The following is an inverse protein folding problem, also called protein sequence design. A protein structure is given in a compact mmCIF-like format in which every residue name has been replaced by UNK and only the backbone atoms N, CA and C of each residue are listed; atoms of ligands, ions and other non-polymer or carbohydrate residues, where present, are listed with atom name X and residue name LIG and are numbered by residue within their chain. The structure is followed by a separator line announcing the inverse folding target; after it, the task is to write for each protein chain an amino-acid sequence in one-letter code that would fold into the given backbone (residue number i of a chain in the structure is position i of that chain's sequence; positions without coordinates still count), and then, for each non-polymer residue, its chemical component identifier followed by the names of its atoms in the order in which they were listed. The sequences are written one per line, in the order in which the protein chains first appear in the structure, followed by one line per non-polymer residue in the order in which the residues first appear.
data_IF_196643992861
#
_entry.id   IF_196643992861
#
_cell.length_a   1.000
_cell.length_b   1.000
_cell.length_c   1.000
_cell.angle_alpha   90.00
_cell.angle_beta   90.00
_cell.angle_gamma   90.00
#
_symmetry.space_group_name_H-M   'P 1'
#
loop_
_entity.id
_entity.type
_entity.pdbx_description
1 polymer ?
#
# COMPACT_ATOMS: atom_id res chain seq x y z
N UNK A 1 36.54 6.17 -7.60
CA UNK A 1 35.18 5.22 -7.84
C UNK A 1 35.33 4.44 -6.20
N UNK A 2 34.19 5.17 -5.57
CA UNK A 2 34.30 4.98 -4.29
C UNK A 2 32.60 3.78 -4.64
N UNK A 3 33.18 2.69 -4.42
CA UNK A 3 31.83 1.82 -4.48
C UNK A 3 31.66 1.68 -3.29
N UNK A 4 30.05 2.28 -3.13
CA UNK A 4 29.12 1.94 -1.81
C UNK A 4 28.53 0.43 -2.02
N UNK A 5 29.24 -0.56 -0.91
CA UNK A 5 28.83 -1.81 -0.71
C UNK A 5 27.44 -1.28 -0.46
N UNK A 6 26.05 -1.23 -0.86
CA UNK A 6 24.89 -1.45 -0.15
C UNK A 6 24.75 -2.69 0.55
N UNK A 7 24.61 -2.36 1.97
CA UNK A 7 24.33 -3.55 2.93
C UNK A 7 22.87 -3.68 2.43
N UNK A 8 22.63 -5.46 2.03
CA UNK A 8 20.98 -6.37 2.25
C UNK A 8 20.60 -6.61 3.26
N UNK A 9 19.51 -6.28 3.67
CA UNK A 9 18.90 -6.44 4.78
C UNK A 9 18.30 -8.22 4.10
N UNK A 10 18.18 -9.46 5.14
CA UNK A 10 17.75 -10.26 4.21
C UNK A 10 16.89 -11.17 6.06
N UNK A 11 15.79 -11.28 5.60
CA UNK A 11 15.12 -11.81 6.24
C UNK A 11 14.14 -13.22 5.76
N UNK A 12 14.00 -14.50 6.68
CA UNK A 12 13.38 -15.41 6.50
C UNK A 12 11.65 -15.68 7.34
N UNK A 13 10.87 -16.12 6.63
CA UNK A 13 9.81 -16.66 7.64
C UNK A 13 9.26 -17.97 6.87
N UNK A 14 8.88 -19.32 7.84
CA UNK A 14 9.09 -20.34 7.79
C UNK A 14 8.12 -20.50 8.68
N UNK A 15 6.93 -21.40 8.32
CA UNK A 15 5.65 -21.85 8.81
C UNK A 15 5.02 -23.11 7.98
N UNK A 16 4.44 -24.01 8.82
CA UNK A 16 4.23 -25.35 8.92
C UNK A 16 2.90 -25.14 8.39
N UNK A 17 1.72 -25.68 7.41
CA UNK A 17 0.69 -25.90 6.91
C UNK A 17 0.49 -27.11 6.23
N UNK A 18 -0.51 -27.89 6.74
CA UNK A 18 -1.05 -28.84 6.06
C UNK A 18 -1.86 -28.53 5.24
N UNK A 19 -1.62 -28.56 3.91
CA UNK A 19 -2.22 -28.88 2.51
C UNK A 19 -2.79 -27.15 2.10
N UNK A 20 -1.09 -26.47 2.18
CA UNK A 20 -1.15 -24.91 1.95
C UNK A 20 -2.43 -24.25 0.83
N UNK A 21 -2.96 -23.43 1.24
CA UNK A 21 -3.55 -22.58 -0.13
C UNK A 21 -2.97 -21.41 -0.38
N UNK A 22 -3.23 -20.91 -2.01
CA UNK A 22 -2.48 -19.55 -2.02
C UNK A 22 -2.60 -18.20 -1.04
N UNK A 23 -4.09 -18.62 -0.40
CA UNK A 23 -3.82 -17.23 1.33
C UNK A 23 -3.00 -17.35 2.29
N UNK A 24 -2.39 -19.25 2.45
CA UNK A 24 -1.36 -19.15 3.07
C UNK A 24 -0.16 -18.64 2.42
N UNK A 25 0.01 -19.13 1.93
CA UNK A 25 1.46 -18.56 0.56
C UNK A 25 1.32 -17.22 0.72
N UNK A 26 0.32 -16.19 0.08
CA UNK A 26 0.61 -15.01 0.39
C UNK A 26 1.10 -14.05 1.93
N UNK A 27 -0.10 -15.23 2.80
CA UNK A 27 0.26 -14.59 3.88
C UNK A 27 1.71 -14.59 4.76
N UNK A 28 2.06 -15.51 3.97
CA UNK A 28 3.71 -15.91 4.41
C UNK A 28 4.79 -15.04 4.31
N UNK A 29 4.34 -14.64 2.79
CA UNK A 29 5.31 -13.37 2.06
C UNK A 29 5.52 -12.34 2.87
N UNK A 30 4.19 -11.93 2.82
CA UNK A 30 3.81 -10.32 3.05
C UNK A 30 4.57 -10.82 4.56
N UNK A 31 4.06 -11.71 5.63
CA UNK A 31 5.46 -11.70 6.44
C UNK A 31 6.54 -11.50 6.82
N UNK A 32 7.20 -11.89 5.53
CA UNK A 32 8.86 -12.07 5.28
C UNK A 32 9.11 -10.88 4.52
N UNK A 33 8.03 -9.69 4.13
CA UNK A 33 8.45 -8.98 3.67
C UNK A 33 8.37 -7.67 4.84
N UNK A 34 7.53 -7.98 5.67
CA UNK A 34 7.48 -6.97 6.63
C UNK A 34 8.07 -6.92 7.75
N UNK A 35 8.76 -8.24 7.82
CA UNK A 35 10.34 -8.13 8.66
C UNK A 35 11.47 -7.83 8.51
N UNK A 36 12.03 -8.05 6.65
CA UNK A 36 12.75 -6.96 6.20
C UNK A 36 12.47 -5.74 6.03
N UNK A 37 11.31 -5.20 5.65
CA UNK A 37 10.95 -3.38 6.43
C UNK A 37 11.49 -3.13 7.91
N UNK A 38 10.68 -4.27 8.49
CA UNK A 38 11.38 -3.41 10.34
C UNK A 38 12.55 -3.57 10.62
N UNK A 39 13.68 -4.59 9.96
CA UNK A 39 15.23 -4.96 10.13
C UNK A 39 15.52 -3.72 9.32
N UNK A 40 15.22 -2.65 8.75
CA UNK A 40 15.84 -1.72 8.15
C UNK A 40 15.84 -1.49 6.61
N UNK A 41 15.01 -2.75 5.72
CA UNK A 41 15.08 -2.79 4.30
C UNK A 41 14.25 -1.46 3.80
N UNK A 42 14.37 -1.24 2.46
CA UNK A 42 13.61 0.02 1.72
C UNK A 42 13.06 -0.70 1.21
N UNK A 43 11.21 -0.46 1.41
CA UNK A 43 10.26 -1.24 0.93
C UNK A 43 10.09 -1.20 -0.77
N UNK A 44 10.64 -0.56 -1.17
CA UNK A 44 10.75 -0.21 -2.72
C UNK A 44 11.75 -1.45 -3.14
N UNK A 45 12.99 -2.23 -2.57
CA UNK A 45 13.92 -2.85 -3.20
C UNK A 45 13.43 -3.89 -2.63
N UNK A 46 12.66 -4.85 -1.99
CA UNK A 46 11.95 -6.05 -1.36
C UNK A 46 11.78 -6.94 -2.52
N UNK A 47 12.63 -8.20 -3.09
CA UNK A 47 12.08 -8.96 -3.67
C UNK A 47 12.19 -10.22 -2.51
N UNK A 48 11.09 -10.68 -2.73
CA UNK A 48 10.41 -11.78 -1.95
C UNK A 48 10.41 -13.03 -2.66
N UNK A 49 10.88 -14.26 -2.50
CA UNK A 49 10.70 -15.62 -2.83
C UNK A 49 10.23 -16.18 -2.19
N UNK A 50 8.75 -17.27 -2.49
CA UNK A 50 8.54 -18.47 -1.92
C UNK A 50 9.02 -19.65 -2.23
N UNK A 51 9.04 -20.63 -1.21
CA UNK A 51 9.35 -21.96 -1.44
C UNK A 51 8.44 -22.65 -0.80
N UNK A 52 7.45 -23.74 -1.56
CA UNK A 52 6.68 -24.82 -0.62
C UNK A 52 6.87 -26.13 -0.96
N UNK A 53 7.46 -26.57 0.38
CA UNK A 53 7.82 -28.08 0.41
C UNK A 53 6.57 -28.80 0.76
N UNK A 54 5.73 -29.91 -0.20
CA UNK A 54 4.53 -30.00 -0.08
C UNK A 54 4.98 -31.52 1.23
N UNK A 55 5.91 -32.02 0.76
CA UNK A 55 6.10 -33.28 1.65
C UNK A 55 6.43 -32.80 3.03
N UNK A 56 6.92 -31.56 3.73
CA UNK A 56 7.31 -31.23 4.72
C UNK A 56 6.11 -30.88 5.43
N UNK A 57 5.15 -30.00 4.18
CA UNK A 57 3.91 -29.54 5.43
C UNK A 57 4.81 -27.82 5.45
N UNK A 58 5.65 -27.28 4.54
CA UNK A 58 6.78 -26.11 5.41
C UNK A 58 6.48 -25.11 3.69
N UNK A 59 5.76 -24.10 4.47
CA UNK A 59 5.81 -22.61 3.47
C UNK A 59 6.92 -21.79 3.70
N UNK A 60 8.29 -21.97 3.10
CA UNK A 60 9.06 -21.18 3.67
C UNK A 60 9.31 -19.46 2.51
N UNK A 61 9.39 -18.15 3.11
CA UNK A 61 9.05 -16.93 2.29
C UNK A 61 11.27 -16.54 2.71
N UNK A 62 11.76 -15.69 1.88
CA UNK A 62 12.69 -15.30 2.03
C UNK A 62 12.58 -13.95 1.42
N UNK A 63 12.65 -12.58 2.13
CA UNK A 63 12.02 -11.50 2.04
C UNK A 63 14.13 -10.87 1.86
N UNK A 64 14.63 -10.78 0.33
CA UNK A 64 15.87 -9.57 0.37
C UNK A 64 15.72 -8.06 -0.18
N UNK A 65 16.23 -7.26 0.38
CA UNK A 65 16.19 -5.49 0.72
C UNK A 65 17.67 -4.77 0.48
N UNK A 66 17.66 -3.71 -0.03
CA UNK A 66 18.79 -3.17 0.24
C UNK A 66 18.39 -2.26 1.65
N UNK A 67 19.95 -2.18 2.49
CA UNK A 67 19.48 -1.25 3.28
C UNK A 67 18.90 -0.22 3.06
N UNK A 68 17.76 0.36 3.74
CA UNK A 68 17.54 1.91 3.90
C UNK A 68 18.66 2.65 4.77
N UNK A 69 19.25 3.55 3.69
CA UNK A 69 20.73 4.12 4.06
C UNK A 69 19.31 5.29 4.57
N UNK A 70 19.11 5.33 5.80
CA UNK A 70 18.79 6.65 6.65
C UNK A 70 20.39 7.52 7.11
N UNK A 71 20.41 8.62 6.13
CA UNK A 71 21.11 9.91 6.73
C UNK A 71 20.86 9.78 7.99
N UNK A 72 21.79 9.41 9.32
CA UNK A 72 21.82 9.77 10.34
C UNK A 72 21.97 11.38 11.22
N UNK A 73 22.14 12.15 9.93
CA UNK A 73 22.09 13.49 10.01
C UNK A 73 21.18 14.57 9.98
N UNK A 74 19.82 14.00 9.51
CA UNK A 74 18.90 14.71 9.50
C UNK A 74 17.88 14.15 10.93
N UNK A 75 18.21 15.25 12.02
CA UNK A 75 17.01 15.19 12.58
C UNK A 75 15.49 15.34 12.50
N UNK A 76 15.00 14.38 13.18
CA UNK A 76 13.25 13.80 12.63
C UNK A 76 12.77 14.82 12.52
N UNK A 77 13.00 15.80 12.20
CA UNK A 77 12.26 16.82 11.75
C UNK A 77 10.38 16.58 11.06
N UNK A 78 9.90 16.92 11.69
CA UNK A 78 8.22 16.27 11.05
C UNK A 78 8.02 17.73 9.91
N UNK A 79 7.96 17.49 8.79
CA UNK A 79 7.79 18.25 7.78
C UNK A 79 6.34 18.83 7.82
N UNK A 80 6.24 20.05 7.85
CA UNK A 80 4.93 20.88 7.43
C UNK A 80 4.35 20.22 6.73
N UNK A 81 2.55 20.33 6.53
CA UNK A 81 2.17 19.76 5.39
C UNK A 81 2.40 20.61 4.22
N UNK A 82 2.77 21.80 4.41
CA UNK A 82 3.09 22.84 3.04
C UNK A 82 4.01 22.32 2.01
N UNK A 83 5.53 21.66 2.95
CA UNK A 83 6.48 20.78 2.21
C UNK A 83 6.03 19.49 1.75
N UNK A 84 4.98 18.81 2.36
CA UNK A 84 4.53 17.85 1.87
C UNK A 84 3.70 17.60 0.74
N UNK A 85 3.30 19.06 0.64
CA UNK A 85 2.35 18.79 -0.96
C UNK A 85 3.25 19.46 -1.70
N UNK A 86 4.86 19.75 -1.22
CA UNK A 86 5.88 20.26 -2.39
C UNK A 86 6.59 19.01 -2.93
N UNK A 87 6.40 17.85 -1.76
CA UNK A 87 7.73 16.77 -2.40
C UNK A 87 6.83 16.26 -3.36
N UNK A 88 5.17 16.11 -2.82
CA UNK A 88 4.28 15.11 -3.88
C UNK A 88 3.94 15.91 -5.12
N UNK A 89 4.02 17.20 -5.48
CA UNK A 89 3.90 18.18 -6.40
C UNK A 89 4.99 18.00 -7.84
N UNK A 90 6.50 17.67 -6.93
CA UNK A 90 7.60 17.41 -7.45
C UNK A 90 7.23 16.20 -7.91
N UNK A 91 7.35 15.23 -7.19
CA UNK A 91 6.95 13.52 -7.70
C UNK A 91 5.68 13.86 -8.28
N UNK A 92 4.48 14.21 -8.40
CA UNK A 92 3.70 14.18 -9.74
C UNK A 92 3.92 14.54 -11.08
N UNK A 93 4.87 15.37 -10.60
CA UNK A 93 5.01 16.42 -11.97
C UNK A 93 3.76 17.91 -11.81
N UNK A 94 3.29 17.97 -10.80
CA UNK A 94 1.84 18.40 -10.73
C UNK A 94 2.20 20.26 -10.08
N UNK A 95 1.33 21.18 -10.12
CA UNK A 95 1.50 22.05 -9.63
C UNK A 95 0.50 22.44 -8.15
N UNK A 96 1.33 22.80 -7.20
CA UNK A 96 0.87 22.03 -5.77
C UNK A 96 -0.70 23.02 -5.46
N UNK A 97 -0.96 24.03 -6.41
CA UNK A 97 -2.04 24.72 -6.29
C UNK A 97 -3.41 23.77 -6.50
N UNK A 98 -3.20 22.91 -7.21
CA UNK A 98 -3.86 21.33 -7.23
C UNK A 98 -4.45 20.52 -6.58
N UNK A 99 -3.08 20.17 -5.63
CA UNK A 99 -3.03 18.89 -4.40
C UNK A 99 -3.98 19.45 -3.64
N UNK A 100 -4.10 18.29 -3.05
CA UNK A 100 -5.32 18.40 -1.74
C UNK A 100 -4.85 17.30 -0.86
N UNK A 101 -5.36 17.31 0.55
CA UNK A 101 -4.75 15.92 1.36
C UNK A 101 -6.07 15.65 1.53
N UNK A 102 -6.43 14.20 0.86
CA UNK A 102 -7.65 13.67 0.39
C UNK A 102 -8.03 12.73 1.77
N UNK A 103 -6.80 12.45 2.61
CA UNK A 103 -7.19 11.53 3.60
C UNK A 103 -5.62 12.04 4.64
N UNK A 104 -5.99 11.75 5.96
CA UNK A 104 -4.41 11.90 7.12
C UNK A 104 -4.90 10.82 8.43
N UNK A 105 -3.99 10.33 8.80
CA UNK A 105 -4.40 9.37 10.22
C UNK A 105 -3.41 9.90 11.01
N UNK A 106 -2.61 11.02 11.35
CA UNK A 106 -1.48 11.99 11.74
C UNK A 106 -0.24 11.55 11.78
N UNK A 107 -0.13 10.13 11.10
CA UNK A 107 1.42 9.92 10.13
C UNK A 107 1.33 9.96 9.03
N UNK A 108 0.54 9.71 8.35
CA UNK A 108 0.11 9.15 6.19
C UNK A 108 -0.27 10.53 6.02
N UNK A 109 -0.43 11.17 5.43
CA UNK A 109 -1.07 11.95 4.43
C UNK A 109 -1.55 11.63 3.00
N UNK A 110 -2.72 11.36 2.71
CA UNK A 110 -2.27 10.98 0.90
C UNK A 110 -3.07 11.95 0.12
N UNK A 111 -1.93 12.28 -0.70
CA UNK A 111 -1.99 13.85 -1.68
C UNK A 111 -2.90 13.30 -2.64
N UNK A 112 -3.87 13.61 -3.02
CA UNK A 112 -4.31 13.59 -4.95
C UNK A 112 -4.49 15.01 -5.29
N UNK A 113 -4.83 14.59 -6.93
CA UNK A 113 -5.43 16.21 -7.64
C UNK A 113 -5.97 15.73 -8.67
N UNK A 114 -6.91 16.41 -9.21
CA UNK A 114 -7.88 15.49 -10.30
C UNK A 114 -6.80 15.87 -11.46
N UNK A 115 -7.13 14.64 -12.63
CA UNK A 115 -5.90 15.00 -13.44
C UNK A 115 -6.75 14.48 -14.64
N UNK A 116 -6.83 15.78 -15.36
CA UNK A 116 -8.05 15.82 -16.76
C UNK A 116 -7.14 15.21 -18.26
N UNK A 117 -7.20 14.13 -18.61
CA UNK A 117 -6.77 13.58 -19.86
C UNK A 117 -7.55 13.95 -20.93
N UNK A 118 -7.18 14.37 -22.22
CA UNK A 118 -7.98 14.50 -23.28
C UNK A 118 -7.16 13.53 -24.16
N UNK A 119 -8.10 12.58 -24.98
CA UNK A 119 -7.95 11.00 -25.70
C UNK A 119 -8.88 11.58 -26.74
N UNK A 120 -8.11 10.53 -27.81
CA UNK A 120 -8.83 10.91 -29.16
C UNK A 120 -8.97 11.85 -29.57
N UNK A 121 -7.92 13.00 -29.86
CA UNK A 121 -7.84 14.32 -30.29
C UNK A 121 -9.18 15.01 -29.38
N UNK A 122 -9.18 14.78 -28.36
CA UNK A 122 -10.37 15.76 -27.88
C UNK A 122 -11.45 15.15 -27.08
N UNK A 123 -11.88 14.28 -28.34
CA UNK A 123 -13.42 13.50 -28.05
C UNK A 123 -13.65 12.59 -26.54
N UNK A 124 -12.57 11.92 -26.06
CA UNK A 124 -13.18 11.43 -24.47
C UNK A 124 -11.86 12.22 -23.26
N UNK A 125 -12.72 12.66 -22.62
CA UNK A 125 -12.06 13.07 -21.31
C UNK A 125 -12.00 11.87 -20.42
N UNK A 126 -10.61 11.55 -19.97
CA UNK A 126 -10.40 10.92 -19.22
C UNK A 126 -9.54 11.06 -17.66
N UNK A 127 -10.47 11.32 -16.41
CA UNK A 127 -10.70 12.04 -15.19
C UNK A 127 -10.00 10.99 -14.21
N UNK A 128 -8.50 11.31 -13.91
CA UNK A 128 -7.84 10.27 -13.34
C UNK A 128 -7.36 10.95 -11.81
N UNK A 129 -7.87 9.77 -10.44
CA UNK A 129 -6.58 10.83 -9.11
C UNK A 129 -5.60 10.01 -8.38
N UNK A 130 -4.71 10.77 -9.25
CA UNK A 130 -2.85 9.80 -8.81
C UNK A 130 -2.70 10.64 -7.31
N UNK A 131 -2.43 9.42 -6.92
CA UNK A 131 -2.93 9.05 -5.27
C UNK A 131 -0.91 9.12 -4.74
N UNK A 132 -0.49 10.00 -4.04
CA UNK A 132 0.60 10.22 -2.75
C UNK A 132 0.44 9.95 -1.73
N UNK A 133 0.89 8.84 -0.87
CA UNK A 133 0.65 8.58 0.31
C UNK A 133 2.31 8.67 1.16
N UNK A 134 2.47 10.00 1.85
CA UNK A 134 3.68 10.35 2.26
C UNK A 134 3.50 10.62 3.90
N UNK A 135 4.98 9.85 4.23
CA UNK A 135 4.89 9.95 5.91
C UNK A 135 5.24 11.19 6.14
N UNK A 136 5.56 12.01 7.82
CA UNK A 136 5.80 13.15 8.32
C UNK A 136 7.20 13.44 8.29
N UNK A 137 8.09 12.35 7.39
CA UNK A 137 9.85 12.71 7.31
C UNK A 137 9.51 13.18 5.87
N UNK A 138 8.43 13.28 4.74
CA UNK A 138 8.51 13.19 3.38
C UNK A 138 9.01 12.17 2.13
N UNK A 139 8.07 10.97 3.25
CA UNK A 139 9.07 9.76 2.24
C UNK A 139 7.71 9.31 1.55
N UNK A 140 7.70 8.93 0.03
CA UNK A 140 6.21 8.53 -0.32
C UNK A 140 6.55 7.08 0.10
N UNK A 141 5.53 6.60 0.04
CA UNK A 141 5.74 5.20 0.91
C UNK A 141 4.69 4.36 0.10
N UNK A 142 3.31 5.00 -0.99
CA UNK A 142 2.48 4.22 -1.65
C UNK A 142 2.50 5.35 -3.10
N UNK A 143 2.42 4.75 -4.31
CA UNK A 143 2.11 5.45 -5.23
C UNK A 143 1.16 4.48 -6.34
N UNK A 144 0.28 5.58 -6.80
CA UNK A 144 -0.89 4.92 -7.61
C UNK A 144 -1.10 6.18 -8.83
N UNK A 145 -1.21 5.74 -9.99
CA UNK A 145 -1.43 6.77 -10.66
C UNK A 145 -3.10 6.87 -11.02
N UNK A 146 -4.30 5.89 -10.72
CA UNK A 146 -5.81 6.17 -10.20
C UNK A 146 -6.24 5.63 -8.95
N UNK A 147 -6.87 5.86 -8.10
CA UNK A 147 -6.99 5.69 -6.75
C UNK A 147 -8.37 6.28 -5.81
N UNK A 148 -9.19 5.84 -5.46
CA UNK A 148 -10.03 6.35 -4.36
C UNK A 148 -9.47 6.10 -3.22
N UNK A 149 -9.48 7.18 -2.79
CA UNK A 149 -9.19 7.67 -0.89
C UNK A 149 -10.64 8.23 -0.54
N UNK A 150 -10.51 6.94 0.90
CA UNK A 150 -11.37 8.03 2.14
C UNK A 150 -10.77 7.67 3.56
N UNK A 151 -10.86 9.15 4.31
CA UNK A 151 -10.37 8.69 5.96
C UNK A 151 -11.47 8.09 6.46
N UNK A 152 -11.22 7.06 6.93
CA UNK A 152 -11.89 6.27 8.08
C UNK A 152 -11.64 5.98 9.61
N UNK A 153 -12.31 5.16 10.25
CA UNK A 153 -11.70 4.99 11.19
C UNK A 153 -11.59 3.59 11.05
N UNK A 154 -11.04 2.65 12.05
CA UNK A 154 -11.10 1.24 12.83
C UNK A 154 -12.42 0.17 12.46
N UNK A 155 -13.34 1.35 13.55
CA UNK A 155 -14.49 0.99 13.88
C UNK A 155 -15.19 1.01 12.19
N UNK A 156 -14.91 1.98 11.55
CA UNK A 156 -15.91 2.28 10.18
C UNK A 156 -15.90 1.44 8.74
N UNK A 157 -14.85 1.35 9.14
CA UNK A 157 -13.66 1.33 7.52
C UNK A 157 -14.51 -0.24 6.68
N UNK A 158 -15.56 -0.94 7.01
CA UNK A 158 -15.98 -2.43 6.48
C UNK A 158 -17.12 -1.70 5.96
N UNK A 159 -18.19 -0.44 6.67
CA UNK A 159 -18.83 0.01 5.72
C UNK A 159 -18.56 0.79 4.61
N UNK A 160 -17.22 1.53 4.77
CA UNK A 160 -16.41 1.92 3.61
C UNK A 160 -15.69 0.96 2.70
N UNK A 161 -15.41 -0.15 2.76
CA UNK A 161 -15.20 -1.21 2.05
C UNK A 161 -16.21 -1.64 1.29
N UNK A 162 -17.53 -1.81 1.69
CA UNK A 162 -18.54 -2.04 1.09
C UNK A 162 -19.09 -0.98 -0.20
N UNK A 163 -19.09 0.24 0.11
CA UNK A 163 -18.96 1.10 -0.65
C UNK A 163 -18.10 0.89 -1.82
N UNK A 164 -16.93 0.86 -1.56
CA UNK A 164 -15.39 0.63 -2.70
C UNK A 164 -15.81 -0.54 -3.33
N UNK A 165 -16.40 -1.80 -2.27
CA UNK A 165 -16.87 -2.73 -3.60
C UNK A 165 -17.34 -2.78 -4.79
N UNK A 166 -18.68 -2.30 -4.31
CA UNK A 166 -20.20 -1.73 -5.29
C UNK A 166 -19.72 -1.16 -6.59
N UNK A 167 -18.88 0.39 -5.79
CA UNK A 167 -18.34 1.24 -6.97
C UNK A 167 -17.22 0.85 -8.07
N UNK A 168 -15.96 0.44 -7.64
CA UNK A 168 -14.77 -0.62 -8.24
C UNK A 168 -14.80 -1.73 -8.85
N UNK A 169 -16.02 -2.89 -8.27
CA UNK A 169 -15.59 -4.01 -8.95
C UNK A 169 -16.32 -4.03 -10.30
N UNK A 170 -15.57 -4.20 -11.18
CA UNK A 170 -15.60 -4.59 -12.31
C UNK A 170 -16.01 -6.01 -12.89
N UNK A 171 -16.84 -6.28 -13.96
CA UNK A 171 -17.63 -7.36 -14.11
C UNK A 171 -17.83 -7.70 -15.90
N UNK A 172 -17.02 -8.80 -16.08
CA UNK A 172 -16.61 -8.85 -17.45
C UNK A 172 -16.68 -10.36 -18.14
N UNK A 173 -16.73 -10.29 -19.19
CA UNK A 173 -17.02 -11.91 -19.79
C UNK A 173 -15.67 -12.72 -18.67
N UNK A 174 -14.53 -12.46 -18.58
CA UNK A 174 -13.68 -13.36 -17.76
C UNK A 174 -13.83 -13.47 -16.31
N UNK A 175 -14.86 -12.83 -15.62
CA UNK A 175 -15.26 -13.23 -14.07
C UNK A 175 -15.47 -11.90 -13.57
N UNK A 176 -15.61 -11.87 -11.98
CA UNK A 176 -15.19 -10.48 -11.15
C UNK A 176 -14.20 -10.17 -10.96
N UNK A 177 -13.73 -8.66 -11.01
CA UNK A 177 -12.48 -7.94 -10.94
C UNK A 177 -12.61 -7.32 -9.79
N UNK A 178 -11.82 -7.46 -8.47
CA UNK A 178 -12.70 -6.71 -7.20
C UNK A 178 -11.02 -5.66 -7.30
N UNK A 179 -11.39 -4.90 -6.64
CA UNK A 179 -10.36 -3.78 -6.65
C UNK A 179 -9.07 -4.00 -5.78
N UNK A 180 -8.18 -3.22 -5.81
CA UNK A 180 -6.86 -3.83 -4.93
C UNK A 180 -7.23 -2.09 -3.71
N UNK A 181 -7.34 -3.24 -2.40
CA UNK A 181 -7.53 -2.36 -1.34
C UNK A 181 -6.14 -2.47 -0.76
N UNK A 182 -6.42 -1.46 0.27
CA UNK A 182 -4.87 -1.10 0.71
C UNK A 182 -5.72 0.15 2.54
N UNK A 183 -4.98 -0.36 3.42
CA UNK A 183 -5.38 0.11 4.82
C UNK A 183 -3.98 0.74 5.38
N UNK A 184 -4.56 1.67 5.55
CA UNK A 184 -3.21 2.77 6.19
C UNK A 184 -3.37 2.88 7.50
N UNK A 185 -2.69 2.79 9.03
CA UNK A 185 -2.88 2.50 10.21
C UNK A 185 -1.84 3.13 10.87
N UNK A 186 -1.52 4.26 11.19
CA UNK A 186 -0.48 5.11 11.44
C UNK A 186 0.62 5.09 10.48
N UNK A 187 2.09 4.48 10.42
CA UNK A 187 3.18 3.88 9.22
C UNK A 187 2.69 2.70 8.67
N UNK A 188 1.85 2.19 9.02
CA UNK A 188 1.72 0.43 8.40
C UNK A 188 0.84 0.97 7.19
N UNK A 189 0.83 0.25 6.13
CA UNK A 189 0.57 0.33 4.78
C UNK A 189 0.27 -1.54 4.85
N UNK A 190 -1.72 -1.95 4.92
CA UNK A 190 -1.99 -3.28 5.03
C UNK A 190 -2.54 -3.31 3.42
N UNK A 191 -1.52 -4.21 2.81
CA UNK A 191 -2.25 -4.63 1.35
C UNK A 191 -2.91 -5.46 1.39
N UNK A 192 -4.34 -5.40 1.08
CA UNK A 192 -5.22 -5.79 1.10
C UNK A 192 -5.73 -6.51 -0.75
N UNK A 193 -4.59 -6.70 -1.70
CA UNK A 193 -4.97 -6.72 -2.67
C UNK A 193 -4.74 -8.19 -3.42
N UNK A 194 -5.24 -8.71 -4.23
CA UNK A 194 -4.87 -10.18 -4.69
C UNK A 194 -6.17 -11.21 -4.37
N UNK A 195 -7.20 -10.77 -3.51
CA UNK A 195 -8.35 -11.39 -2.93
C UNK A 195 -9.22 -11.49 -3.96
N UNK A 196 -10.10 -12.63 -3.92
CA UNK A 196 -11.14 -13.16 -4.56
C UNK A 196 -12.33 -12.64 -4.35
N UNK A 197 -12.82 -12.66 -3.18
CA UNK A 197 -13.96 -12.20 -2.06
C UNK A 197 -13.89 -11.26 -1.59
N UNK A 198 -14.95 -10.45 -1.81
CA UNK A 198 -14.72 -8.96 -1.04
C UNK A 198 -14.41 -9.38 0.82
N UNK A 199 -15.20 -10.76 1.09
CA UNK A 199 -15.17 -11.32 2.43
C UNK A 199 -14.05 -11.20 2.81
N UNK A 200 -13.34 -11.97 1.89
CA UNK A 200 -11.75 -12.25 2.20
C UNK A 200 -11.54 -11.14 2.48
N UNK A 201 -11.41 -10.02 2.22
CA UNK A 201 -11.07 -8.46 2.34
C UNK A 201 -11.08 -8.21 3.93
N UNK A 202 -12.69 -8.00 3.30
CA UNK A 202 -12.79 -8.04 5.41
C UNK A 202 -12.31 -8.67 6.28
N UNK A 203 -12.16 -10.13 6.13
CA UNK A 203 -11.75 -11.13 6.95
C UNK A 203 -10.03 -10.88 7.62
N UNK A 204 -9.56 -10.26 6.14
CA UNK A 204 -8.15 -10.33 6.73
C UNK A 204 -7.98 -8.77 7.55
N UNK A 205 -8.69 -7.97 6.66
CA UNK A 205 -8.51 -6.58 6.97
C UNK A 205 -8.62 -6.46 8.53
N UNK A 206 -10.14 -6.81 9.53
CA UNK A 206 -10.55 -7.12 10.56
C UNK A 206 -9.20 -8.18 11.27
N UNK A 207 -8.60 -8.78 10.63
CA UNK A 207 -7.52 -9.96 11.67
C UNK A 207 -6.07 -8.76 11.79
N UNK A 208 -5.78 -7.81 10.51
CA UNK A 208 -5.35 -6.68 10.77
C UNK A 208 -5.29 -6.04 11.64
N UNK A 209 -6.27 -5.25 11.77
CA UNK A 209 -7.13 -4.17 12.70
C UNK A 209 -7.28 -4.96 13.98
N UNK A 210 -7.20 -6.17 14.50
CA UNK A 210 -7.55 -6.27 15.52
C UNK A 210 -6.75 -5.82 17.30
N UNK A 211 -7.09 -5.36 17.88
CA UNK A 211 -6.40 -4.81 19.06
C UNK A 211 -6.24 -3.29 18.88
N UNK A 212 -6.68 -2.47 17.83
CA UNK A 212 -6.29 -0.98 17.75
C UNK A 212 -7.51 -0.72 18.06
N UNK A 213 -8.33 0.57 18.59
CA UNK A 213 -9.21 1.45 19.16
C UNK A 213 -10.03 1.56 18.00
N UNK A 214 -11.33 1.31 18.03
CA UNK A 214 -12.46 1.87 17.15
C UNK A 214 -12.31 3.21 16.76
N UNK A 215 -11.92 4.05 17.68
CA UNK A 215 -11.99 5.48 16.78
C UNK A 215 -10.51 6.12 16.28
N UNK A 216 -9.07 4.89 16.02
CA UNK A 216 -8.31 4.42 15.37
C UNK A 216 -8.34 5.33 14.02
N UNK A 217 -7.80 6.64 13.74
CA UNK A 217 -7.67 6.89 11.96
C UNK A 217 -7.43 6.35 11.51
N UNK A 218 -7.84 5.83 10.26
CA UNK A 218 -8.00 5.00 9.12
C UNK A 218 -7.55 5.78 7.95
N UNK A 219 -6.84 5.36 6.72
CA UNK A 219 -6.43 6.00 5.27
C UNK A 219 -7.22 4.43 4.79
N UNK A 220 -8.08 4.54 3.92
CA UNK A 220 -8.58 3.29 3.35
C UNK A 220 -8.30 4.17 1.55
N UNK A 221 -7.66 3.04 0.78
CA UNK A 221 -7.37 3.60 -0.45
C UNK A 221 -7.73 2.42 -1.19
N UNK A 222 -8.33 2.94 -2.84
CA UNK A 222 -8.55 1.45 -3.40
C UNK A 222 -8.06 2.10 -4.63
N UNK A 223 -7.97 0.57 -6.07
CA UNK A 223 -8.00 0.92 -7.17
C UNK A 223 -8.39 -0.15 -7.89
N UNK A 224 -8.76 0.29 -9.23
CA UNK A 224 -8.87 -0.42 -10.15
C UNK A 224 -7.85 -1.39 -10.47
N UNK A 225 -8.18 -3.29 -11.03
CA UNK A 225 -6.84 -4.38 -10.89
C UNK A 225 -6.68 -3.76 -11.77
N UNK A 226 -6.61 -2.80 -12.98
CA UNK A 226 -6.22 -2.56 -14.22
C UNK A 226 -4.99 -1.31 -14.36
N UNK A 227 -5.67 -0.51 -13.33
CA UNK A 227 -5.03 0.84 -12.93
C UNK A 227 -3.97 0.70 -11.94
N UNK A 228 -3.43 -0.61 -11.56
CA UNK A 228 -2.51 -0.53 -10.33
C UNK A 228 -1.51 -1.11 -11.00
#
# INVERSE_FOLDING_TARGET
TIGVALAMVRDMVERSVTNPTDADIISVRREAEQKAIQNGAAPGTIEVSVEVDTQRNIIRAIAVGATEMRSKDRMKQKLTEDQLLEIAAENLGADKAKLRFAAKNGSMWAVQYEKNEKKLFGLVKKTTHPLRLIDEEGIIRLQKNNAWVRQTTVGSWEKDLHWILEELTEYNDGGTNLPNVYLVLGKRIIDLSGMQKGEQIASLGNVELAGFAQTEPLILAATKRVDA
#
